data_IF_264710666187
#
_entry.id   IF_264710666187
#
_cell.length_a   1.000
_cell.length_b   1.000
_cell.length_c   1.000
_cell.angle_alpha   90.00
_cell.angle_beta   90.00
_cell.angle_gamma   90.00
#
_symmetry.space_group_name_H-M   'P 1'
#
loop_
_entity.id
_entity.type
_entity.pdbx_description
1 polymer ?
#
# COMPACT_ATOMS: atom_id res chain seq x y z
N UNK A 1 20.60 -3.16 -7.74
CA UNK A 1 19.69 -2.76 -9.07
C UNK A 1 18.52 -1.37 -8.60
N UNK A 2 18.91 -0.26 -8.90
CA UNK A 2 17.81 0.70 -8.17
C UNK A 2 16.66 0.66 -8.60
N UNK A 3 15.83 0.84 -8.44
CA UNK A 3 14.28 1.14 -8.64
C UNK A 3 14.06 2.20 -8.66
N UNK A 4 13.44 2.95 -10.27
CA UNK A 4 13.52 4.43 -10.37
C UNK A 4 12.41 4.42 -9.99
N UNK A 5 12.44 5.72 -9.17
CA UNK A 5 11.18 6.38 -8.04
C UNK A 5 9.84 6.83 -9.28
N UNK A 6 8.98 5.88 -8.81
CA UNK A 6 7.29 6.66 -9.99
C UNK A 6 7.27 7.51 -9.64
N UNK A 7 7.12 8.42 -11.11
CA UNK A 7 6.66 9.13 -11.10
C UNK A 7 5.46 9.38 -11.19
N UNK A 8 4.77 10.20 -10.29
CA UNK A 8 3.37 10.79 -9.61
C UNK A 8 2.43 11.86 -10.77
N UNK A 9 1.96 11.37 -11.61
CA UNK A 9 1.17 11.71 -12.69
C UNK A 9 0.24 13.13 -11.97
N UNK A 10 0.41 14.20 -11.82
CA UNK A 10 -0.51 15.30 -11.47
C UNK A 10 -1.46 15.41 -11.95
N UNK A 11 -2.86 15.21 -11.86
CA UNK A 11 -4.10 15.44 -12.48
C UNK A 11 -5.14 16.39 -12.38
N UNK A 12 -4.74 17.66 -13.05
CA UNK A 12 -5.49 18.99 -12.40
C UNK A 12 -7.37 18.87 -12.58
N UNK A 13 -8.10 19.00 -11.21
CA UNK A 13 -9.44 19.03 -11.99
C UNK A 13 -10.14 20.08 -11.03
N UNK A 14 -11.03 20.68 -11.58
CA UNK A 14 -12.15 21.80 -10.64
C UNK A 14 -13.50 20.72 -10.43
N UNK A 15 -13.33 20.89 -8.97
CA UNK A 15 -14.64 19.69 -8.57
C UNK A 15 -15.89 21.20 -8.07
N UNK A 16 -16.98 20.33 -8.17
CA UNK A 16 -18.09 20.76 -7.86
C UNK A 16 -19.38 19.74 -7.74
N UNK A 17 -19.08 19.06 -6.40
CA UNK A 17 -20.09 17.87 -6.20
C UNK A 17 -21.64 18.10 -6.15
N UNK A 18 -22.12 19.51 -5.80
CA UNK A 18 -23.51 19.73 -5.63
C UNK A 18 -23.87 20.66 -6.25
N UNK A 19 -22.87 21.53 -7.92
CA UNK A 19 -23.50 22.15 -8.58
C UNK A 19 -22.66 21.46 -9.73
N UNK A 20 -23.64 22.30 -11.01
CA UNK A 20 -23.24 21.80 -12.13
C UNK A 20 -22.37 22.98 -13.21
N UNK A 21 -21.55 22.84 -13.41
CA UNK A 21 -20.43 23.65 -14.31
C UNK A 21 -21.08 23.56 -16.00
N UNK A 22 -21.82 24.62 -16.17
CA UNK A 22 -22.61 24.83 -17.47
C UNK A 22 -21.24 25.36 -18.09
N UNK A 23 -20.17 26.62 -18.08
CA UNK A 23 -19.03 27.13 -18.62
C UNK A 23 -18.13 26.22 -18.51
N UNK A 24 -17.14 25.38 -19.38
CA UNK A 24 -15.93 25.17 -19.48
C UNK A 24 -15.30 26.12 -20.33
N UNK A 25 -14.18 26.19 -19.15
CA UNK A 25 -12.94 27.33 -20.14
C UNK A 25 -12.58 26.56 -21.18
N UNK A 26 -12.27 26.62 -22.46
CA UNK A 26 -11.36 25.91 -23.19
C UNK A 26 -10.22 26.57 -23.17
N UNK A 27 -8.85 25.24 -23.63
CA UNK A 27 -7.86 25.42 -23.43
C UNK A 27 -7.09 24.91 -22.36
N UNK A 28 -7.55 24.53 -21.18
CA UNK A 28 -7.48 24.30 -19.41
C UNK A 28 -7.17 22.47 -19.77
N UNK A 29 -6.02 22.32 -19.19
CA UNK A 29 -5.35 20.83 -19.16
C UNK A 29 -5.87 20.75 -17.79
N UNK A 30 -7.55 20.87 -17.31
CA UNK A 30 -7.70 20.45 -15.89
C UNK A 30 -9.58 19.52 -16.74
N UNK A 31 -9.67 18.53 -15.99
CA UNK A 31 -10.82 17.66 -15.16
C UNK A 31 -12.43 18.84 -14.86
N UNK A 32 -13.17 18.44 -15.52
CA UNK A 32 -14.36 19.28 -14.67
C UNK A 32 -15.25 18.04 -14.23
N UNK A 33 -15.53 18.50 -12.89
CA UNK A 33 -16.38 17.16 -12.30
C UNK A 33 -17.64 17.79 -10.92
N UNK A 34 -18.68 17.65 -11.76
CA UNK A 34 -19.48 18.30 -11.25
C UNK A 34 -20.60 17.18 -10.81
N UNK A 35 -21.54 17.68 -10.05
CA UNK A 35 -22.83 16.86 -9.53
C UNK A 35 -23.19 15.17 -10.31
N UNK A 36 -23.14 15.14 -11.35
CA UNK A 36 -23.37 14.55 -12.57
C UNK A 36 -22.41 13.45 -12.45
N UNK A 37 -20.86 13.44 -12.51
CA UNK A 37 -19.96 12.40 -12.58
C UNK A 37 -19.13 12.56 -11.46
N UNK A 38 -19.42 13.23 -10.40
CA UNK A 38 -19.17 13.06 -8.78
C UNK A 38 -18.72 11.67 -8.43
N UNK A 39 -19.79 10.83 -8.68
CA UNK A 39 -20.25 9.52 -7.89
C UNK A 39 -19.33 8.56 -8.57
N UNK A 40 -19.42 8.81 -9.97
CA UNK A 40 -18.65 8.00 -10.57
C UNK A 40 -16.66 8.36 -10.66
N UNK A 41 -17.07 9.30 -10.23
CA UNK A 41 -15.44 9.57 -10.30
C UNK A 41 -14.89 9.25 -9.14
N UNK A 42 -15.62 9.42 -8.11
CA UNK A 42 -15.03 9.10 -6.42
C UNK A 42 -14.51 7.67 -6.14
N UNK A 43 -16.09 7.06 -7.06
CA UNK A 43 -15.72 5.27 -6.77
C UNK A 43 -14.10 4.77 -7.06
N UNK A 44 -13.81 5.61 -8.53
CA UNK A 44 -12.75 5.15 -9.33
C UNK A 44 -11.33 5.96 -8.36
N UNK A 45 -11.11 7.05 -7.85
CA UNK A 45 -11.02 7.58 -6.58
C UNK A 45 -10.15 6.12 -5.64
N UNK A 46 -11.64 6.18 -5.12
CA UNK A 46 -10.75 5.04 -3.75
C UNK A 46 -10.77 3.68 -4.76
N UNK A 47 -10.55 3.04 -5.83
CA UNK A 47 -10.24 1.82 -6.45
C UNK A 47 -9.06 2.26 -6.82
N UNK A 48 -7.88 3.34 -6.47
CA UNK A 48 -6.70 3.73 -6.99
C UNK A 48 -6.20 3.00 -6.63
N UNK A 49 -5.17 2.32 -6.03
CA UNK A 49 -4.14 1.91 -5.21
C UNK A 49 -3.44 2.86 -4.96
N UNK A 50 -3.35 3.70 -4.12
CA UNK A 50 -2.81 4.41 -3.45
C UNK A 50 -1.29 4.05 -3.10
N UNK A 51 -0.33 4.88 -3.68
CA UNK A 51 0.98 3.94 -3.47
C UNK A 51 0.86 4.26 -1.66
N UNK A 52 1.57 2.85 -1.16
CA UNK A 52 1.05 2.60 -0.07
C UNK A 52 1.99 3.95 1.20
N UNK A 53 0.85 4.48 1.83
CA UNK A 53 1.09 5.63 2.60
C UNK A 53 2.71 5.29 3.98
N UNK A 54 3.60 6.71 3.75
CA UNK A 54 4.90 5.76 4.27
C UNK A 54 4.05 5.10 5.95
N UNK A 55 3.16 6.05 6.80
CA UNK A 55 2.75 5.45 7.79
C UNK A 55 2.22 4.24 7.47
N UNK A 56 1.47 3.72 6.87
CA UNK A 56 1.04 2.33 6.95
C UNK A 56 2.13 1.40 6.59
N UNK A 57 3.53 1.61 5.85
CA UNK A 57 4.76 0.55 6.10
C UNK A 57 5.03 0.60 7.71
N UNK A 58 5.65 2.14 8.40
CA UNK A 58 5.86 2.16 9.75
C UNK A 58 5.01 1.04 10.63
N UNK A 59 3.92 1.16 10.25
CA UNK A 59 2.98 0.61 11.40
C UNK A 59 3.21 -0.95 10.74
N UNK A 60 2.61 -1.40 9.59
CA UNK A 60 3.25 -2.78 9.46
C UNK A 60 4.56 -3.75 9.94
N UNK A 61 5.45 -2.81 9.43
CA UNK A 61 6.93 -2.83 10.01
C UNK A 61 6.87 -3.44 11.78
N UNK A 62 6.55 -2.13 12.70
CA UNK A 62 6.19 -2.64 14.14
C UNK A 62 5.52 -3.65 14.35
N UNK A 63 4.75 -3.92 13.90
CA UNK A 63 3.17 -5.54 14.29
C UNK A 63 4.45 -6.38 14.13
N UNK A 64 5.00 -6.72 12.72
CA UNK A 64 5.72 -7.89 12.05
C UNK A 64 6.69 -8.08 13.10
N UNK A 65 7.43 -7.01 13.86
CA UNK A 65 8.50 -7.21 14.49
C UNK A 65 7.71 -7.97 16.12
N UNK A 66 6.87 -7.63 16.46
CA UNK A 66 5.95 -8.04 17.55
C UNK A 66 6.03 -9.05 17.01
N UNK A 67 5.11 -10.00 15.75
CA UNK A 67 5.01 -11.11 15.64
C UNK A 67 5.93 -12.15 15.72
N UNK A 68 7.42 -11.76 15.78
CA UNK A 68 8.45 -12.64 15.39
C UNK A 68 8.58 -13.88 16.68
N UNK A 69 7.75 -15.02 16.61
CA UNK A 69 8.74 -16.18 17.33
C UNK A 69 9.70 -16.75 17.81
N UNK A 70 10.75 -16.80 18.34
CA UNK A 70 11.71 -17.64 18.08
C UNK A 70 11.23 -19.13 18.33
N UNK A 71 12.05 -19.35 17.34
CA UNK A 71 11.43 -20.90 17.02
C UNK A 71 12.61 -21.22 17.01
N UNK A 72 12.94 -21.93 18.60
CA UNK A 72 14.12 -22.26 19.23
C UNK A 72 13.92 -24.12 18.82
N UNK A 73 14.78 -24.98 18.19
CA UNK A 73 14.62 -26.46 18.31
C UNK A 73 14.64 -26.96 19.22
N UNK A 74 13.45 -27.74 19.93
CA UNK A 74 13.46 -28.54 20.74
C UNK A 74 14.73 -29.40 21.13
N UNK A 75 15.64 -29.01 22.20
CA UNK A 75 16.59 -30.41 22.14
C UNK A 75 16.71 -31.16 23.47
N UNK A 76 15.18 -31.40 23.02
CA UNK A 76 14.70 -32.75 23.89
C UNK A 76 15.05 -34.18 22.85
N UNK A 77 15.90 -34.54 23.42
CA UNK A 77 16.35 -36.30 22.40
C UNK A 77 17.59 -36.40 21.68
N UNK A 78 18.79 -35.62 22.19
CA UNK A 78 20.06 -36.53 22.26
C UNK A 78 19.72 -37.65 23.38
N UNK A 79 19.22 -39.17 22.86
CA UNK A 79 19.16 -39.93 23.87
C UNK A 79 20.60 -40.57 23.87
N UNK A 80 21.58 -40.35 24.90
CA UNK A 80 22.59 -41.73 24.80
C UNK A 80 22.70 -42.44 24.34
N UNK A 81 23.10 -42.31 22.46
CA UNK A 81 23.48 -43.45 22.02
C UNK A 81 25.09 -43.08 21.18
N UNK A 82 25.63 -42.89 21.74
CA UNK A 82 27.04 -42.86 21.28
C UNK A 82 28.14 -43.37 21.98
N UNK A 83 28.09 -43.98 23.15
CA UNK A 83 29.55 -44.54 24.15
C UNK A 83 29.59 -45.69 23.25
N UNK A 84 29.37 -46.10 22.65
CA UNK A 84 30.27 -47.75 22.02
C UNK A 84 30.22 -48.32 20.89
N UNK A 85 31.60 -47.22 20.36
CA UNK A 85 32.42 -47.49 19.64
C UNK A 85 33.58 -46.79 19.47
N UNK A 86 34.34 -47.22 20.20
CA UNK A 86 36.04 -47.14 20.23
C UNK A 86 36.83 -48.20 20.60
N UNK A 87 37.14 -49.16 19.66
CA UNK A 87 37.64 -50.45 19.86
C UNK A 87 39.29 -49.96 19.90
#
# INVERSE_FOLDING_TARGET
MYLEPKRLSLKKVVLAPDTFIDVRAEGLRVDFIDKRYFKEWHKKLMKHPSPLKSVQLKVAKEFLEQCKTVAHRRQELVSEEETNEDE
#
